data_IF_584305192429
#
_entry.id   IF_584305192429
#
_cell.length_a   1.000
_cell.length_b   1.000
_cell.length_c   1.000
_cell.angle_alpha   90.00
_cell.angle_beta   90.00
_cell.angle_gamma   90.00
#
_symmetry.space_group_name_H-M   'P 1'
#
loop_
_entity.id
_entity.type
_entity.pdbx_description
1 polymer ?
#
# COMPACT_ATOMS: atom_id res chain seq x y z
N UNK A 1 -17.65 -23.85 -7.02
CA UNK A 1 -18.96 -22.11 -7.07
C UNK A 1 -18.63 -21.17 -6.41
N UNK A 2 -18.75 -20.09 -6.55
CA UNK A 2 -19.21 -19.21 -4.92
C UNK A 2 -20.60 -19.12 -4.96
N UNK A 3 -20.77 -19.52 -3.67
CA UNK A 3 -22.21 -20.07 -3.55
C UNK A 3 -23.06 -18.93 -3.05
N UNK A 4 -22.40 -17.89 -2.37
CA UNK A 4 -22.68 -16.67 -1.51
C UNK A 4 -22.85 -15.41 -2.25
N UNK A 5 -23.82 -14.82 -2.21
CA UNK A 5 -23.13 -13.33 -3.02
C UNK A 5 -22.24 -12.85 -1.92
N UNK A 6 -21.04 -11.93 -2.52
CA UNK A 6 -20.14 -11.34 -2.34
C UNK A 6 -20.84 -9.80 -1.46
N UNK A 7 -20.81 -9.78 -0.02
CA UNK A 7 -21.49 -8.31 0.41
C UNK A 7 -20.66 -7.60 1.01
N UNK A 8 -19.23 -7.64 0.69
CA UNK A 8 -18.23 -7.17 1.66
C UNK A 8 -16.63 -7.30 0.79
N UNK A 9 -16.45 -5.74 0.61
CA UNK A 9 -15.05 -5.94 -0.50
C UNK A 9 -13.66 -5.36 0.37
N UNK A 10 -12.89 -5.66 0.94
CA UNK A 10 -11.48 -5.52 1.81
C UNK A 10 -10.58 -5.12 0.55
N UNK A 11 -9.91 -4.04 0.10
CA UNK A 11 -8.96 -3.65 -0.07
C UNK A 11 -7.77 -3.20 0.58
N UNK A 12 -6.68 -3.62 -0.24
CA UNK A 12 -5.15 -2.97 -0.01
C UNK A 12 -5.52 -1.60 -0.50
N UNK A 13 -4.37 -0.63 0.24
CA UNK A 13 -4.02 0.73 -0.28
C UNK A 13 -3.21 0.83 -1.23
N UNK A 14 -2.05 0.74 -0.94
CA UNK A 14 -1.18 0.55 -1.67
C UNK A 14 -0.79 -0.08 -3.22
N UNK A 15 -0.99 0.43 -4.26
CA UNK A 15 -0.92 -0.42 -5.51
C UNK A 15 -2.41 -0.75 -5.95
N UNK A 16 -3.53 0.05 -4.97
CA UNK A 16 -4.90 -0.54 -5.41
C UNK A 16 -6.02 0.71 -5.27
N UNK A 17 -5.68 0.95 -4.31
CA UNK A 17 -5.95 2.49 -4.91
C UNK A 17 -5.30 3.99 -5.10
N UNK A 18 -4.46 3.81 -4.51
CA UNK A 18 -2.91 4.82 -5.00
C UNK A 18 -1.89 4.13 -5.38
N UNK A 19 -1.40 4.78 -6.69
CA UNK A 19 0.30 4.82 -6.99
C UNK A 19 0.94 4.60 -6.72
N UNK A 20 1.32 3.12 -5.69
CA UNK A 20 2.31 3.22 -4.96
C UNK A 20 4.02 3.27 -5.56
N UNK A 21 4.29 3.40 -6.73
CA UNK A 21 5.27 3.83 -7.53
C UNK A 21 5.48 5.47 -7.34
N UNK A 22 4.42 5.64 -7.73
CA UNK A 22 4.45 7.50 -7.48
C UNK A 22 4.66 8.07 -5.61
N UNK A 23 3.79 7.29 -5.45
CA UNK A 23 3.80 7.43 -4.11
C UNK A 23 5.03 7.46 -3.06
N UNK A 24 5.86 6.12 -3.46
CA UNK A 24 7.49 6.03 -2.77
C UNK A 24 8.24 6.74 -3.70
N UNK A 25 8.29 7.25 -4.68
CA UNK A 25 9.08 7.85 -5.40
C UNK A 25 9.18 9.06 -4.55
N UNK A 26 7.92 10.24 -4.62
CA UNK A 26 7.76 11.01 -3.71
C UNK A 26 8.37 11.10 -2.74
N UNK A 27 8.04 10.42 -1.88
CA UNK A 27 8.44 9.62 -0.62
C UNK A 27 9.95 10.00 0.02
N UNK A 28 10.58 9.11 -1.24
CA UNK A 28 11.83 8.56 -0.99
C UNK A 28 13.03 10.04 -1.46
N UNK A 29 12.16 10.16 -2.72
CA UNK A 29 13.09 12.09 -3.12
C UNK A 29 13.07 13.21 -1.82
N UNK A 30 12.11 13.24 -1.07
CA UNK A 30 12.39 13.75 -0.20
C UNK A 30 12.85 13.56 1.11
N UNK A 31 12.57 12.22 1.26
CA UNK A 31 13.80 11.94 2.25
C UNK A 31 15.44 12.01 1.52
N UNK A 32 15.54 12.17 0.72
CA UNK A 32 16.93 11.86 0.02
C UNK A 32 17.37 13.10 0.22
N UNK A 33 16.64 14.21 -0.64
CA UNK A 33 16.93 15.45 -0.45
C UNK A 33 17.51 15.91 1.07
N UNK A 34 16.55 15.80 2.05
CA UNK A 34 16.63 16.30 3.56
C UNK A 34 18.12 15.68 3.77
N UNK A 35 18.41 14.43 3.62
CA UNK A 35 19.21 13.61 4.06
C UNK A 35 20.58 14.24 3.12
N UNK A 36 20.48 14.60 2.11
CA UNK A 36 21.35 15.44 1.30
C UNK A 36 21.47 16.97 2.02
N UNK A 37 20.96 17.78 2.37
CA UNK A 37 20.79 19.11 3.01
C UNK A 37 21.62 19.14 4.05
N UNK A 38 20.81 18.45 5.23
CA UNK A 38 21.52 17.63 6.33
C UNK A 38 22.79 17.61 6.73
N UNK A 39 23.36 16.29 5.86
CA UNK A 39 24.70 16.17 6.11
C UNK A 39 25.37 16.60 4.77
N UNK A 40 25.36 17.76 4.47
CA UNK A 40 26.01 18.79 3.41
C UNK A 40 27.17 17.56 2.73
N UNK A 41 25.86 16.96 1.92
CA UNK A 41 26.10 16.16 0.59
C UNK A 41 26.27 15.82 -0.54
N UNK A 42 26.64 15.79 -1.40
CA UNK A 42 26.67 16.64 -3.49
C UNK A 42 25.48 15.91 -3.33
N UNK A 43 24.79 17.22 -4.09
CA UNK A 43 23.56 17.06 -4.65
C UNK A 43 23.50 15.82 -5.82
N UNK A 44 24.64 15.11 -6.33
CA UNK A 44 24.62 13.86 -7.26
C UNK A 44 24.55 12.86 -6.79
N UNK A 45 24.17 12.72 -5.24
CA UNK A 45 24.59 11.40 -4.63
C UNK A 45 22.90 11.22 -4.36
N UNK A 46 21.67 12.18 -5.01
CA UNK A 46 20.49 11.97 -4.71
C UNK A 46 19.99 10.49 -5.58
N UNK A 47 20.35 9.99 -6.83
CA UNK A 47 20.27 8.90 -7.32
C UNK A 47 20.47 7.75 -6.57
N UNK A 48 21.75 7.52 -6.24
CA UNK A 48 22.21 6.52 -5.22
C UNK A 48 21.59 6.38 -3.75
N UNK A 49 21.04 7.36 -3.02
CA UNK A 49 20.14 7.27 -2.20
C UNK A 49 18.95 6.65 -2.35
N UNK A 50 18.13 7.49 -3.56
CA UNK A 50 16.92 6.24 -3.81
C UNK A 50 17.21 5.36 -4.34
N UNK A 51 17.82 5.23 -4.88
CA UNK A 51 18.56 3.49 -5.30
C UNK A 51 19.03 2.67 -3.76
N UNK A 52 19.52 2.92 -2.93
CA UNK A 52 20.15 2.65 -1.84
C UNK A 52 18.42 2.35 -1.04
N UNK A 53 17.65 3.65 -0.69
CA UNK A 53 16.26 3.03 -0.23
C UNK A 53 15.00 2.28 -1.35
N UNK A 54 15.49 1.99 -2.41
CA UNK A 54 14.86 0.98 -3.56
C UNK A 54 14.05 1.39 -4.56
N UNK A 55 14.76 2.25 -5.10
CA UNK A 55 13.92 3.32 -5.98
C UNK A 55 14.72 3.40 -7.16
N UNK A 56 14.42 2.86 -8.37
CA UNK A 56 15.11 3.09 -9.77
C UNK A 56 15.38 4.54 -9.73
N UNK A 57 16.61 5.32 -9.96
CA UNK A 57 16.19 6.78 -10.36
C UNK A 57 15.99 6.74 -11.79
N UNK A 58 16.22 6.14 -12.97
CA UNK A 58 15.76 5.94 -13.90
C UNK A 58 14.64 5.92 -14.48
N UNK A 59 13.76 5.04 -13.99
CA UNK A 59 12.31 4.58 -14.09
C UNK A 59 11.90 5.27 -13.10
N UNK A 60 11.95 5.23 -11.76
CA UNK A 60 11.37 5.88 -10.68
C UNK A 60 10.37 4.92 -10.13
N UNK A 61 10.49 4.03 -10.74
CA UNK A 61 9.83 2.90 -10.24
C UNK A 61 10.31 2.04 -8.75
N UNK A 62 9.82 1.71 -8.35
CA UNK A 62 10.33 0.51 -6.74
C UNK A 62 10.90 -0.54 -7.44
N UNK A 63 12.25 -0.99 -6.73
CA UNK A 63 13.21 -2.12 -7.05
C UNK A 63 12.50 -3.68 -6.61
N UNK A 64 11.84 -4.71 -7.06
CA UNK A 64 12.08 -5.98 -6.45
C UNK A 64 12.77 -6.28 -5.69
N UNK A 65 13.90 -5.63 -5.48
CA UNK A 65 15.30 -6.65 -5.00
C UNK A 65 15.43 -5.44 -3.69
N UNK A 66 15.00 -4.23 -3.91
CA UNK A 66 15.07 -3.09 -2.71
C UNK A 66 14.05 -3.30 -1.86
N UNK A 67 14.42 -2.13 -0.27
CA UNK A 67 13.82 -2.18 0.69
C UNK A 67 12.31 -1.73 0.70
N UNK A 68 12.26 -0.18 -0.19
CA UNK A 68 10.80 0.28 0.37
C UNK A 68 9.99 -0.60 -0.46
N UNK A 69 8.68 -0.65 -0.16
CA UNK A 69 7.52 -1.16 -0.30
C UNK A 69 7.21 -2.54 -0.40
N UNK A 70 8.40 -3.45 -0.02
CA UNK A 70 8.34 -4.68 0.33
C UNK A 70 8.99 -5.14 1.79
N UNK A 71 9.59 -4.04 2.33
CA UNK A 71 9.79 -4.12 3.72
C UNK A 71 9.59 -3.40 4.84
N UNK A 72 9.49 -3.73 6.30
CA UNK A 72 9.18 -2.52 6.83
C UNK A 72 10.29 -1.61 7.40
N UNK A 73 10.20 -0.67 8.08
CA UNK A 73 10.71 1.11 7.68
C UNK A 73 12.29 0.57 8.22
N UNK A 74 12.84 -0.18 9.54
CA UNK A 74 13.85 -0.13 9.86
C UNK A 74 14.78 -0.78 8.55
N UNK A 75 14.20 -1.95 7.81
CA UNK A 75 15.19 -2.46 6.93
C UNK A 75 15.65 -1.12 5.62
N UNK A 76 14.55 -0.16 5.27
CA UNK A 76 14.63 0.87 4.49
C UNK A 76 15.71 1.59 5.69
N UNK A 77 15.95 1.75 6.50
CA UNK A 77 16.93 2.57 7.25
C UNK A 77 17.99 2.09 7.35
N UNK A 78 18.46 1.15 7.75
CA UNK A 78 19.61 0.21 7.75
C UNK A 78 19.97 0.08 6.05
N UNK A 79 19.39 0.17 5.09
CA UNK A 79 19.84 -0.14 3.86
C UNK A 79 20.23 1.46 3.23
N UNK A 80 19.38 2.33 3.99
CA UNK A 80 19.81 4.05 3.80
C UNK A 80 21.44 4.25 4.76
N UNK A 81 21.71 3.97 5.68
CA UNK A 81 22.64 4.59 6.71
C UNK A 81 24.13 3.58 6.01
N UNK A 82 23.92 2.50 5.63
CA UNK A 82 24.32 1.55 4.75
C UNK A 82 25.09 1.94 3.50
N UNK A 83 24.74 3.12 3.00
CA UNK A 83 24.74 3.92 1.71
C UNK A 83 25.64 5.29 2.42
N UNK A 84 25.48 5.33 3.59
CA UNK A 84 25.34 7.07 3.56
C UNK A 84 27.06 6.84 4.39
N UNK A 85 27.45 5.55 5.22
CA UNK A 85 28.67 4.64 5.10
C UNK A 85 29.63 4.61 4.21
N UNK A 86 29.47 3.95 3.27
CA UNK A 86 30.15 4.01 1.93
C UNK A 86 31.16 5.00 1.76
N UNK A 87 30.08 6.14 1.82
CA UNK A 87 30.31 7.90 1.25
C UNK A 87 30.97 8.47 2.44
N UNK A 88 31.44 7.87 3.63
CA UNK A 88 31.92 8.16 4.80
C UNK A 88 31.37 9.19 5.48
N UNK A 89 29.76 9.22 5.60
CA UNK A 89 28.89 9.63 6.72
C UNK A 89 28.41 9.23 7.76
N UNK A 90 29.16 9.49 8.62
CA UNK A 90 28.82 8.68 10.11
C UNK A 90 27.04 9.42 10.16
N UNK A 91 26.08 8.59 10.59
CA UNK A 91 24.79 8.60 10.94
C UNK A 91 24.22 7.92 11.87
N UNK A 92 23.50 8.09 13.08
CA UNK A 92 22.82 6.88 13.80
C UNK A 92 21.68 6.32 13.18
N UNK A 93 21.12 5.37 13.61
CA UNK A 93 20.12 4.59 13.65
C UNK A 93 18.78 5.59 14.00
N UNK A 94 18.99 6.22 15.25
CA UNK A 94 17.67 7.23 15.82
C UNK A 94 18.17 8.56 15.12
N UNK A 95 18.64 8.86 14.69
CA UNK A 95 18.84 10.45 13.42
C UNK A 95 18.02 10.15 12.46
N UNK A 96 18.39 8.87 11.50
CA UNK A 96 17.92 8.45 11.12
C UNK A 96 16.25 8.45 10.62
N UNK A 97 16.17 7.93 11.42
CA UNK A 97 14.22 7.11 12.21
C UNK A 97 13.52 8.60 12.67
N UNK A 98 14.14 9.41 12.93
CA UNK A 98 14.45 11.37 14.04
C UNK A 98 13.99 11.77 12.16
N UNK A 99 14.74 11.84 11.42
CA UNK A 99 14.30 12.66 9.95
C UNK A 99 13.33 12.20 9.30
N UNK A 100 13.37 10.75 9.22
CA UNK A 100 11.37 9.84 8.59
C UNK A 100 10.93 10.50 9.31
N UNK A 101 10.50 10.58 10.99
CA UNK A 101 9.26 10.78 11.10
C UNK A 101 8.91 12.24 11.10
N UNK A 102 10.00 13.09 11.04
CA UNK A 102 9.95 14.88 10.83
C UNK A 102 9.31 14.82 9.59
N UNK A 103 9.56 14.72 8.71
CA UNK A 103 9.57 14.57 7.00
C UNK A 103 8.20 13.76 7.41
N UNK A 104 8.09 12.93 7.30
CA UNK A 104 6.24 11.82 7.62
C UNK A 104 5.03 13.32 8.48
N UNK A 105 5.48 14.01 9.66
CA UNK A 105 4.59 14.45 10.29
C UNK A 105 5.00 16.07 9.11
N UNK A 106 5.92 16.49 8.34
CA UNK A 106 5.85 17.63 7.45
C UNK A 106 4.95 17.60 6.21
N UNK A 107 4.96 16.42 5.75
CA UNK A 107 3.89 15.76 4.61
C UNK A 107 2.45 15.92 5.18
N UNK A 108 2.10 15.15 6.17
CA UNK A 108 0.52 15.18 7.04
C UNK A 108 0.36 16.68 6.68
N UNK A 109 0.73 17.41 7.25
CA UNK A 109 0.82 19.39 7.23
C UNK A 109 0.26 19.90 5.85
N UNK A 110 1.26 19.15 5.20
CA UNK A 110 1.04 20.29 3.62
C UNK A 110 0.31 19.56 2.87
N UNK A 111 -0.85 20.71 2.10
CA UNK A 111 -2.07 20.45 1.41
C UNK A 111 -1.11 20.00 -0.14
N UNK A 112 -0.68 19.78 -0.65
CA UNK A 112 0.28 19.92 -1.79
C UNK A 112 0.69 17.82 -2.00
N UNK A 113 0.24 17.13 -1.45
CA UNK A 113 0.62 15.63 -0.92
C UNK A 113 0.13 15.50 -2.61
N UNK A 114 1.41 14.93 -3.37
CA UNK A 114 0.98 14.61 -4.75
C UNK A 114 0.80 12.87 -4.54
N UNK A 115 -0.19 12.51 -3.76
CA UNK A 115 -0.75 11.49 -4.07
C UNK A 115 -1.54 11.16 -5.19
N UNK A 116 -1.78 9.90 -6.40
CA UNK A 116 -2.69 9.68 -7.40
C UNK A 116 -3.17 8.49 -6.92
N UNK A 117 -4.34 8.54 -7.21
CA UNK A 117 -5.56 7.87 -7.31
C UNK A 117 -5.56 6.97 -8.49
N UNK A 118 -5.18 6.06 -8.01
CA UNK A 118 -5.35 4.94 -9.66
C UNK A 118 -6.82 5.07 -10.34
N UNK A 119 -6.96 4.86 -11.64
CA UNK A 119 -8.03 4.68 -12.96
C UNK A 119 -8.94 3.81 -12.36
N UNK A 120 -10.12 4.49 -12.49
CA UNK A 120 -11.44 3.30 -11.58
C UNK A 120 -11.66 3.36 -10.51
N UNK A 121 -10.42 3.30 -9.55
CA UNK A 121 -11.19 3.87 -8.22
C UNK A 121 -12.32 4.24 -7.42
N UNK A 122 -12.43 5.73 -7.97
CA UNK A 122 -13.71 6.26 -7.42
C UNK A 122 -14.96 5.67 -8.03
N UNK A 123 -14.46 5.69 -9.52
CA UNK A 123 -15.81 4.82 -9.89
C UNK A 123 -16.27 3.48 -9.01
N UNK A 124 -15.08 2.46 -9.25
CA UNK A 124 -15.76 1.24 -8.50
C UNK A 124 -16.69 1.12 -6.92
N UNK A 125 -16.23 2.41 -6.42
CA UNK A 125 -16.17 2.67 -5.18
C UNK A 125 -17.95 2.93 -5.28
N UNK A 126 -18.41 4.04 -6.11
CA UNK A 126 -19.30 4.33 -6.09
C UNK A 126 -20.55 3.28 -6.77
N UNK A 127 -20.36 2.63 -7.45
CA UNK A 127 -21.15 1.25 -8.16
C UNK A 127 -20.99 0.46 -7.06
N UNK A 128 -20.52 0.05 -5.91
CA UNK A 128 -20.66 -0.81 -4.98
C UNK A 128 -21.13 -0.60 -3.82
N UNK A 129 -20.95 0.63 -3.76
CA UNK A 129 -22.25 1.66 -2.65
C UNK A 129 -23.59 1.47 -3.04
N UNK A 130 -23.91 1.76 -4.21
CA UNK A 130 -24.88 1.97 -5.09
C UNK A 130 -25.64 0.11 -5.08
N UNK A 131 -25.08 -0.45 -4.52
CA UNK A 131 -25.69 -1.71 -4.29
C UNK A 131 -25.72 -2.72 -3.26
N UNK A 132 -25.17 -1.53 -2.14
CA UNK A 132 -25.07 -1.61 -1.05
C UNK A 132 -24.03 -2.51 -0.45
N UNK A 133 -22.45 -2.91 -0.98
CA UNK A 133 -22.17 -3.40 -0.74
C UNK A 133 -20.48 -2.92 0.30
N UNK A 134 -19.85 -2.96 1.52
CA UNK A 134 -19.74 -2.81 2.70
C UNK A 134 -17.89 -2.75 2.20
N UNK A 135 -17.91 -2.11 2.01
CA UNK A 135 -16.09 -1.77 1.52
C UNK A 135 -15.39 -1.40 2.99
N UNK A 136 -14.17 -2.00 3.10
CA UNK A 136 -13.07 -1.52 3.95
C UNK A 136 -11.80 -1.41 3.11
N UNK A 137 -10.94 -1.19 4.15
CA UNK A 137 -9.41 -0.86 3.44
C UNK A 137 -8.37 -1.70 4.63
N UNK A 138 -8.10 -2.60 4.42
CA UNK A 138 -6.35 -3.06 5.05
C UNK A 138 -5.01 -3.13 4.56
N UNK A 139 -4.49 -2.10 4.92
CA UNK A 139 -2.96 -1.90 5.10
C UNK A 139 -2.13 -2.01 5.62
N UNK A 140 -0.65 -2.50 5.40
CA UNK A 140 0.46 -2.51 5.99
C UNK A 140 0.81 -1.21 6.62
N UNK A 141 0.32 -0.07 5.87
CA UNK A 141 0.47 1.08 6.65
C UNK A 141 -0.15 1.82 8.30
N UNK A 142 0.20 2.93 8.75
CA UNK A 142 -0.29 2.86 10.30
C UNK A 142 -1.59 3.50 9.91
N UNK A 143 -2.74 3.09 11.04
CA UNK A 143 -3.98 4.07 10.24
C UNK A 143 -4.20 5.21 10.13
N UNK A 144 -3.35 5.78 11.35
CA UNK A 144 -3.61 7.46 11.06
C UNK A 144 -3.54 7.86 9.42
N UNK A 145 -2.55 7.83 8.90
CA UNK A 145 -2.06 7.92 7.79
C UNK A 145 -2.44 7.24 6.51
N UNK A 146 -2.87 6.06 6.55
CA UNK A 146 -4.19 5.31 5.71
C UNK A 146 -5.58 5.94 5.56
N UNK A 147 -6.13 7.22 6.83
CA UNK A 147 -7.43 7.72 6.84
C UNK A 147 -6.48 9.08 6.12
N UNK A 148 -5.85 9.55 6.65
CA UNK A 148 -5.50 11.05 5.83
C UNK A 148 -5.72 10.91 4.35
N UNK A 149 -4.77 10.01 3.87
CA UNK A 149 -4.82 9.50 2.31
C UNK A 149 -6.28 9.61 1.79
N UNK A 150 -7.05 8.63 2.79
CA UNK A 150 -8.49 8.43 1.89
C UNK A 150 -8.84 9.30 2.28
N UNK A 151 -9.00 10.17 3.25
CA UNK A 151 -9.91 12.06 3.28
C UNK A 151 -9.07 12.98 2.44
N UNK A 152 -8.14 13.30 1.93
CA UNK A 152 -7.27 14.03 1.06
C UNK A 152 -7.95 13.48 -0.32
N UNK A 153 -8.05 11.95 -0.56
CA UNK A 153 -8.05 11.42 -1.81
C UNK A 153 -9.82 11.39 -1.92
N UNK A 154 -10.87 12.36 -0.93
CA UNK A 154 -12.06 12.44 -1.33
C UNK A 154 -12.90 10.77 -1.15
N UNK A 155 -12.45 9.76 -0.68
CA UNK A 155 -13.05 8.68 -0.69
C UNK A 155 -13.84 8.20 0.67
N UNK A 156 -14.01 9.08 1.88
CA UNK A 156 -14.19 9.02 2.87
C UNK A 156 -15.53 8.22 2.87
N UNK A 157 -16.48 8.59 2.24
CA UNK A 157 -18.23 8.55 2.64
C UNK A 157 -18.19 7.34 1.64
N UNK A 158 -16.98 6.53 0.94
CA UNK A 158 -17.14 5.38 0.21
C UNK A 158 -17.03 3.88 1.36
N UNK A 159 -16.11 4.71 2.76
CA UNK A 159 -15.08 3.44 3.10
C UNK A 159 -16.26 3.27 4.14
N UNK A 160 -16.54 2.04 4.62
CA UNK A 160 -17.03 1.80 6.62
C UNK A 160 -15.89 1.66 6.86
N UNK A 161 -14.89 0.91 7.18
CA UNK A 161 -14.04 1.17 8.00
C UNK A 161 -12.18 0.73 7.34
N UNK A 162 -11.39 1.30 8.24
CA UNK A 162 -10.52 1.44 7.81
C UNK A 162 -9.61 0.34 8.74
N UNK A 163 -8.41 -0.53 8.69
CA UNK A 163 -7.40 -0.98 9.56
C UNK A 163 -5.82 -0.68 9.04
N UNK A 164 -5.34 -0.04 9.92
CA UNK A 164 -4.13 0.02 9.90
C UNK A 164 -2.77 -1.35 10.31
N UNK A 165 -1.69 -1.34 10.22
CA UNK A 165 -0.90 -2.25 10.39
C UNK A 165 -0.46 -2.13 11.89
N UNK A 166 -0.77 -0.67 12.71
CA UNK A 166 -0.90 -0.75 14.15
C UNK A 166 -1.97 -1.59 14.82
N UNK A 167 -3.80 -1.56 14.07
CA UNK A 167 -4.51 -1.75 14.50
C UNK A 167 -4.65 -3.63 14.78
N UNK A 168 -3.36 -4.34 14.24
CA UNK A 168 -2.86 -5.67 14.34
C UNK A 168 -1.82 -6.16 15.03
N UNK A 169 -1.73 -7.68 15.68
CA UNK A 169 -0.60 -7.51 16.13
C UNK A 169 0.11 -8.33 15.34
N UNK A 170 -0.49 -9.41 14.15
CA UNK A 170 0.21 -9.46 13.18
C UNK A 170 -0.61 -9.01 11.53
N UNK A 171 0.21 -8.30 10.66
CA UNK A 171 0.19 -7.76 9.46
C UNK A 171 0.42 -8.99 8.46
N UNK A 172 0.26 -8.43 7.58
CA UNK A 172 0.16 -9.54 5.85
C UNK A 172 1.52 -10.51 6.14
N UNK A 173 1.71 -11.58 6.14
CA UNK A 173 0.53 -12.50 5.28
C UNK A 173 -0.66 -13.16 6.26
N UNK A 174 -0.63 -12.83 7.95
CA UNK A 174 -1.65 -13.26 8.44
C UNK A 174 -2.56 -12.65 8.34
N UNK A 175 -3.87 -13.10 8.54
CA UNK A 175 -5.15 -12.50 8.46
C UNK A 175 -5.93 -11.82 8.99
N UNK A 176 -5.19 -11.54 10.27
CA UNK A 176 -5.86 -10.84 11.62
C UNK A 176 -6.10 -9.29 11.23
N UNK A 177 -5.98 -8.07 10.10
CA UNK A 177 -6.51 -7.51 9.68
C UNK A 177 -7.71 -7.44 9.09
N UNK A 178 -7.90 -8.41 7.73
CA UNK A 178 -9.00 -8.82 7.12
C UNK A 178 -9.95 -8.98 8.24
N UNK A 179 -9.33 -10.35 9.09
CA UNK A 179 -10.67 -10.88 9.63
C UNK A 179 -11.50 -9.12 11.03
N UNK A 180 -10.59 -8.40 11.15
CA UNK A 180 -11.03 -7.74 12.09
C UNK A 180 -11.80 -6.47 11.31
N UNK A 181 -11.63 -6.39 10.24
CA UNK A 181 -12.79 -5.62 9.50
C UNK A 181 -13.66 -6.50 9.10
N UNK A 182 -13.72 -7.75 8.63
CA UNK A 182 -15.05 -8.39 8.98
C UNK A 182 -15.47 -8.46 9.92
N UNK A 183 -15.06 -8.15 10.85
CA UNK A 183 -15.91 -8.59 12.11
C UNK A 183 -16.49 -6.82 12.66
N UNK A 184 -15.60 -6.27 12.40
CA UNK A 184 -16.32 -4.86 12.48
C UNK A 184 -17.45 -4.52 11.61
N UNK A 185 -17.64 -5.28 10.62
CA UNK A 185 -18.93 -4.72 9.90
C UNK A 185 -19.71 -6.44 9.89
N UNK A 186 -19.54 -6.89 11.07
CA UNK A 186 -20.36 -8.06 11.07
C UNK A 186 -20.53 -8.57 10.00
N UNK A 187 -19.59 -8.80 9.65
CA UNK A 187 -19.84 -9.82 7.65
C UNK A 187 -19.18 -11.26 8.14
N UNK A 188 -19.23 -12.24 7.53
CA UNK A 188 -18.61 -13.61 7.59
C UNK A 188 -17.06 -13.26 6.66
N UNK A 189 -16.18 -13.86 6.60
CA UNK A 189 -15.11 -14.07 5.41
C UNK A 189 -15.53 -14.35 4.31
N UNK A 190 -16.14 -15.65 4.74
CA UNK A 190 -17.01 -15.96 3.21
C UNK A 190 -17.80 -15.48 2.69
N UNK A 191 -18.47 -14.68 3.11
CA UNK A 191 -19.46 -12.92 2.38
C UNK A 191 -18.47 -12.35 1.52
N UNK A 192 -16.93 -12.16 2.06
CA UNK A 192 -15.84 -10.89 1.79
C UNK A 192 -15.22 -11.60 0.38
N UNK A 193 -14.68 -10.67 -0.20
CA UNK A 193 -13.42 -10.39 -1.15
C UNK A 193 -12.41 -9.82 -1.01
N UNK A 194 -11.01 -10.12 -0.51
CA UNK A 194 -9.90 -9.50 -0.69
C UNK A 194 -9.65 -8.76 -1.76
N UNK A 195 -8.94 -7.62 -2.37
CA UNK A 195 -8.41 -7.40 -3.17
C UNK A 195 -7.17 -7.04 -2.67
N UNK A 196 -6.07 -7.11 -3.67
CA UNK A 196 -4.59 -6.58 -3.29
C UNK A 196 -3.47 -7.08 -4.71
N UNK A 197 -2.37 -6.26 -4.58
CA UNK A 197 -1.46 -6.67 -5.45
C UNK A 197 -0.14 -7.25 -5.18
N UNK A 198 -0.57 -7.78 -3.86
CA UNK A 198 0.74 -9.03 -3.96
C UNK A 198 0.42 -10.26 -3.79
N UNK A 199 1.58 -11.08 -3.45
CA UNK A 199 1.71 -12.59 -3.26
C UNK A 199 0.90 -12.23 -1.46
N UNK A 200 1.69 -12.08 -0.54
CA UNK A 200 1.67 -11.60 0.93
C UNK A 200 -0.39 -11.33 0.75
N UNK A 201 -0.89 -10.43 0.14
CA UNK A 201 -2.22 -10.04 -0.11
C UNK A 201 -3.09 -11.16 0.21
N UNK A 202 -2.96 -12.11 -0.85
CA UNK A 202 -3.36 -13.61 -1.97
C UNK A 202 -2.99 -14.65 -1.06
N UNK A 203 -2.71 -14.91 0.04
CA UNK A 203 -2.20 -15.65 1.11
C UNK A 203 -3.20 -15.53 1.95
N UNK A 204 -3.34 -14.23 2.93
CA UNK A 204 -4.03 -13.59 3.95
C UNK A 204 -5.22 -13.89 3.28
N UNK A 205 -5.88 -12.97 2.83
CA UNK A 205 -7.27 -13.21 2.29
C UNK A 205 -7.61 -14.84 1.88
N UNK A 206 -6.73 -16.08 1.56
CA UNK A 206 -6.97 -17.41 1.70
C UNK A 206 -6.87 -17.97 3.16
N UNK A 207 -6.15 -17.36 3.71
CA UNK A 207 -5.79 -18.02 5.37
C UNK A 207 -7.51 -17.10 5.94
N UNK A 208 -7.33 -16.16 5.75
CA UNK A 208 -8.72 -15.14 6.07
C UNK A 208 -10.55 -15.84 6.26
N UNK A 209 -10.29 -17.35 4.99
CA UNK A 209 -11.72 -17.40 4.33
C UNK A 209 -12.22 -16.57 3.63
N UNK A 210 -11.26 -15.64 2.99
CA UNK A 210 -12.12 -14.86 2.20
C UNK A 210 -12.70 -16.01 1.03
N UNK A 211 -13.95 -15.79 0.46
CA UNK A 211 -14.76 -15.98 -0.79
C UNK A 211 -13.97 -16.11 -2.08
N UNK A 212 -13.44 -15.15 -1.81
CA UNK A 212 -12.65 -14.57 -3.23
C UNK A 212 -11.56 -13.99 -2.70
N UNK A 213 -9.78 -14.16 -3.51
CA UNK A 213 -8.90 -12.82 -3.25
C UNK A 213 -8.91 -12.97 -5.13
N UNK A 214 -8.59 -11.28 -4.98
CA UNK A 214 -8.42 -10.75 -6.32
C UNK A 214 -6.85 -10.08 -6.30
N UNK A 215 -6.29 -10.54 -7.41
CA UNK A 215 -4.86 -9.46 -7.78
C UNK A 215 -5.18 -8.55 -8.60
N UNK A 216 -4.64 -7.58 -8.62
CA UNK A 216 -4.83 -6.17 -9.40
C UNK A 216 -2.94 -6.30 -9.66
N UNK A 217 -3.08 -5.92 -11.12
CA UNK A 217 -1.27 -6.05 -11.55
C UNK A 217 -1.57 -4.45 -11.50
N UNK A 218 -1.68 -3.69 -10.70
CA UNK A 218 -1.51 -2.36 -10.51
C UNK A 218 -0.24 -1.53 -10.11
N UNK A 219 0.13 -3.16 -9.08
CA UNK A 219 1.11 -2.53 -8.38
C UNK A 219 2.55 -3.43 -7.96
N UNK A 220 3.05 -4.00 -6.96
CA UNK A 220 4.65 -4.52 -6.86
C UNK A 220 4.80 -5.78 -7.55
N UNK A 221 3.73 -6.52 -7.45
CA UNK A 221 3.64 -8.43 -7.97
C UNK A 221 3.40 -7.88 -9.48
N UNK A 222 4.23 -8.80 -10.23
CA UNK A 222 3.68 -9.35 -11.44
C UNK A 222 2.49 -9.86 -11.75
N UNK A 223 1.56 -10.05 -12.77
CA UNK A 223 0.62 -10.97 -13.46
C UNK A 223 0.96 -12.30 -13.16
N UNK A 224 1.86 -12.84 -13.45
CA UNK A 224 2.48 -14.03 -13.11
C UNK A 224 2.57 -14.78 -11.90
N UNK A 225 3.21 -13.81 -10.73
CA UNK A 225 3.47 -13.60 -9.10
C UNK A 225 1.80 -13.98 -8.55
N UNK A 226 1.07 -13.17 -8.98
CA UNK A 226 -0.81 -12.66 -9.05
C UNK A 226 -1.11 -14.69 -9.55
N UNK A 227 -0.99 -14.97 -10.64
CA UNK A 227 -1.65 -15.77 -11.11
C UNK A 227 -1.52 -17.45 -10.61
N UNK A 228 -0.54 -17.65 -9.97
CA UNK A 228 -0.13 -18.93 -9.50
C UNK A 228 -1.07 -18.61 -8.00
N UNK A 229 -0.87 -17.59 -7.21
CA UNK A 229 -2.12 -17.50 -6.11
C UNK A 229 -3.46 -17.64 -6.39
N UNK A 230 -3.86 -16.62 -7.26
CA UNK A 230 -5.80 -16.95 -7.57
C UNK A 230 -5.91 -16.71 -8.72
N UNK A 231 -7.13 -17.14 -9.29
CA UNK A 231 -7.54 -17.48 -10.75
C UNK A 231 -8.42 -15.85 -11.15
N UNK A 232 -8.46 -14.92 -10.39
CA UNK A 232 -8.99 -13.80 -10.10
C UNK A 232 -8.03 -12.70 -10.63
N UNK A 233 -7.24 -12.59 -11.53
CA UNK A 233 -6.59 -11.48 -11.42
C UNK A 233 -6.66 -10.18 -12.40
N UNK A 234 -6.75 -9.21 -12.60
CA UNK A 234 -7.26 -7.80 -13.53
C UNK A 234 -6.06 -7.08 -13.38
N UNK A 235 -5.98 -6.64 -15.00
CA UNK A 235 -4.97 -5.59 -15.38
C UNK A 235 -5.10 -4.16 -14.42
N UNK A 236 -6.52 -3.54 -14.01
CA UNK A 236 -6.71 -2.61 -13.87
C UNK A 236 -8.00 -2.71 -12.89
N UNK A 237 -8.27 -2.05 -11.51
CA UNK A 237 -9.74 -1.24 -11.23
C UNK A 237 -10.58 -1.47 -11.87
N UNK A 238 -10.58 -1.14 -13.54
CA UNK A 238 -11.67 -0.80 -14.30
C UNK A 238 -12.31 -2.24 -14.42
N UNK A 239 -11.89 -2.98 -15.11
CA UNK A 239 -11.76 -4.26 -15.59
C UNK A 239 -12.01 -5.34 -14.15
N UNK A 240 -11.79 -5.39 -13.20
CA UNK A 240 -11.88 -5.77 -12.19
C UNK A 240 -13.73 -5.15 -11.54
N UNK A 241 -14.34 -4.01 -11.77
CA UNK A 241 -15.04 -3.90 -11.02
C UNK A 241 -16.42 -3.75 -12.32
N UNK A 242 -16.05 -4.54 -13.77
CA UNK A 242 -16.78 -4.83 -14.76
C UNK A 242 -17.40 -6.36 -14.34
N UNK A 243 -16.20 -6.85 -13.93
CA UNK A 243 -16.51 -8.75 -13.11
C UNK A 243 -16.60 -8.61 -12.53
N UNK A 244 -16.64 -7.89 -10.98
CA UNK A 244 -16.92 -8.02 -9.76
C UNK A 244 -18.70 -7.95 -9.62
N UNK A 245 -19.36 -7.11 -10.31
CA UNK A 245 -20.16 -6.97 -10.61
C UNK A 245 -21.51 -8.22 -10.59
N UNK A 246 -20.58 -9.39 -11.20
CA UNK A 246 -21.27 -10.69 -11.02
C UNK A 246 -21.35 -12.00 -9.86
N UNK A 247 -20.86 -11.52 -9.00
CA UNK A 247 -20.80 -12.09 -7.72
C UNK A 247 -21.94 -11.28 -6.81
N UNK A 248 -22.41 -10.20 -6.97
CA UNK A 248 -22.59 -9.08 -5.83
C UNK A 248 -24.03 -9.18 -5.86
#
# INVERSE_FOLDING_TARGET
MVNNSIKHLCFDKDGIIIDVHAYWRYNCKIRAKYLIDYLNLEPSLEGQLLWAMGIDPKSGKIRKDGPVGYHPRNIVIDHTIQFLNKVNKEISISEVSRIYEDIDTMQQKKVDFKIKLLNGVRRCFQSLKVKGVLISIYTSDRHSNAKMIIEKMGLSKFIDIIVGGDDVNKGKPNPDGFLKACNALSVKPDQSAYIGDTVSDMVMGKMGGAAMTVGLETGLCSPTELQKETGYTYPTMIEFNAEIQKYL
#
